data_IF_050644596800
#
_entry.id   IF_050644596800
#
_cell.length_a   1.000
_cell.length_b   1.000
_cell.length_c   1.000
_cell.angle_alpha   90.00
_cell.angle_beta   90.00
_cell.angle_gamma   90.00
#
_symmetry.space_group_name_H-M   'P 1'
#
loop_
_entity.id
_entity.type
_entity.pdbx_description
1 polymer ?
#
# COMPACT_ATOMS: atom_id res chain seq x y z
N UNK A 1 12.80 28.86 1.66
CA UNK A 1 12.03 29.74 2.45
C UNK A 1 12.17 28.76 3.87
N UNK A 2 12.43 29.47 4.90
CA UNK A 2 12.23 28.74 5.92
C UNK A 2 11.13 28.52 6.78
N UNK A 3 10.91 27.03 6.89
CA UNK A 3 9.57 26.41 7.62
C UNK A 3 9.06 27.12 8.87
N UNK A 4 7.95 28.04 8.46
CA UNK A 4 7.20 28.67 9.41
C UNK A 4 6.92 27.11 10.54
N UNK A 5 7.56 27.09 11.72
CA UNK A 5 7.15 26.03 13.22
C UNK A 5 5.66 26.29 13.66
N UNK A 6 4.87 25.99 12.44
CA UNK A 6 3.55 25.93 13.04
C UNK A 6 3.38 25.56 14.71
N UNK A 7 4.32 24.57 15.35
CA UNK A 7 4.03 24.33 16.48
C UNK A 7 4.85 23.90 16.68
N UNK A 8 5.85 23.79 18.28
CA UNK A 8 6.97 23.11 18.58
C UNK A 8 7.11 21.65 18.38
N UNK A 9 5.85 20.98 18.87
CA UNK A 9 5.42 19.78 19.20
C UNK A 9 5.41 19.29 17.67
N UNK A 10 5.25 19.62 16.29
CA UNK A 10 4.96 18.95 15.14
C UNK A 10 6.36 18.64 14.80
N UNK A 11 6.56 17.42 14.91
CA UNK A 11 7.93 16.69 14.16
C UNK A 11 7.86 17.09 13.19
N UNK A 12 9.83 17.27 12.58
CA UNK A 12 10.53 17.86 11.32
C UNK A 12 10.45 16.51 10.47
N UNK A 13 10.12 16.42 8.57
CA UNK A 13 10.93 15.47 8.41
C UNK A 13 12.37 15.40 8.67
N UNK A 14 12.28 13.86 8.39
CA UNK A 14 13.35 13.42 8.37
C UNK A 14 14.51 13.63 7.78
N UNK A 15 15.62 14.22 8.00
CA UNK A 15 16.98 14.49 6.75
C UNK A 15 17.84 13.37 7.04
N UNK A 16 19.34 13.79 6.21
CA UNK A 16 19.93 13.17 5.87
C UNK A 16 21.31 12.87 7.11
N UNK A 17 20.77 12.80 8.34
CA UNK A 17 21.77 12.80 9.33
C UNK A 17 22.26 11.30 9.64
N UNK A 18 21.76 10.38 9.28
CA UNK A 18 22.02 8.78 8.92
C UNK A 18 23.10 8.20 8.21
N UNK A 19 22.88 8.84 6.48
CA UNK A 19 23.83 8.73 6.11
C UNK A 19 25.55 9.28 5.99
N UNK A 20 25.06 10.78 6.52
CA UNK A 20 26.34 11.60 7.11
C UNK A 20 27.02 10.47 8.31
N UNK A 21 26.27 10.12 8.78
CA UNK A 21 26.96 9.10 10.28
C UNK A 21 27.60 8.05 9.85
N UNK A 22 26.71 6.76 8.54
CA UNK A 22 27.35 5.70 7.88
C UNK A 22 28.68 6.30 7.30
N UNK A 23 28.72 7.18 6.72
CA UNK A 23 29.85 7.90 6.03
C UNK A 23 31.49 7.91 7.11
N UNK A 24 30.93 8.72 8.18
CA UNK A 24 31.96 8.83 9.07
C UNK A 24 32.71 7.35 9.62
N UNK A 25 31.18 6.55 10.16
CA UNK A 25 32.17 5.62 10.44
C UNK A 25 32.70 4.61 9.22
N UNK A 26 32.12 4.42 8.38
CA UNK A 26 33.05 4.04 7.28
C UNK A 26 34.58 4.51 7.08
N UNK A 27 34.81 5.82 7.21
CA UNK A 27 35.92 6.16 7.17
C UNK A 27 36.55 6.21 8.21
N UNK A 28 36.28 5.84 9.66
CA UNK A 28 37.15 5.63 11.07
C UNK A 28 37.36 4.16 10.61
N UNK A 29 36.76 2.61 10.31
CA UNK A 29 37.05 1.47 10.33
C UNK A 29 37.88 1.71 9.20
N UNK A 30 37.91 2.53 7.51
CA UNK A 30 39.31 2.37 6.73
C UNK A 30 40.50 2.80 7.46
N UNK A 31 40.30 4.05 8.17
CA UNK A 31 41.46 4.46 9.00
C UNK A 31 41.99 3.22 9.92
N UNK A 32 41.22 2.32 11.00
CA UNK A 32 41.46 1.55 11.79
C UNK A 32 42.49 0.11 11.01
N UNK A 33 41.71 -0.64 9.56
CA UNK A 33 42.32 -1.28 8.81
C UNK A 33 43.45 -0.90 8.11
N UNK A 34 43.64 0.54 7.70
CA UNK A 34 44.91 0.74 7.73
C UNK A 34 45.92 0.98 8.70
N UNK A 35 45.58 1.31 10.11
CA UNK A 35 46.76 1.51 11.16
C UNK A 35 47.02 -0.44 11.27
N UNK A 36 46.22 -1.23 11.13
CA UNK A 36 46.57 -2.49 11.44
C UNK A 36 47.71 -3.48 10.75
N UNK A 37 47.85 -2.91 8.94
CA UNK A 37 48.82 -3.31 8.83
C UNK A 37 48.31 -4.48 7.66
N UNK A 38 47.31 -5.10 7.74
CA UNK A 38 46.81 -6.26 6.74
C UNK A 38 47.33 -6.23 5.62
N UNK A 39 46.85 -7.65 5.04
CA UNK A 39 47.91 -7.80 3.46
C UNK A 39 46.61 -7.21 2.80
N UNK A 40 46.47 -6.11 1.80
CA UNK A 40 45.36 -5.69 0.61
C UNK A 40 44.72 -6.37 0.09
N UNK A 41 45.62 -7.87 -0.39
CA UNK A 41 44.97 -8.94 -0.71
C UNK A 41 44.11 -9.65 -0.33
N UNK A 42 44.52 -10.33 0.75
CA UNK A 42 43.31 -10.98 1.83
C UNK A 42 42.51 -10.48 2.46
N UNK A 43 42.08 -8.58 2.62
CA UNK A 43 41.48 -8.52 3.09
C UNK A 43 40.50 -7.98 2.13
N UNK A 44 40.39 -7.70 0.96
CA UNK A 44 39.61 -7.74 -0.20
C UNK A 44 38.67 -8.76 -0.74
N UNK A 45 39.55 -9.70 -0.64
CA UNK A 45 38.63 -11.31 -1.06
C UNK A 45 37.55 -11.56 0.03
N UNK A 46 37.79 -11.17 1.41
CA UNK A 46 37.08 -11.79 2.28
C UNK A 46 35.81 -10.95 2.02
N UNK A 47 36.06 -9.46 1.71
CA UNK A 47 35.29 -8.16 1.57
C UNK A 47 34.33 -8.73 0.32
N UNK A 48 34.56 -9.20 -0.74
CA UNK A 48 34.36 -9.68 -1.99
C UNK A 48 32.96 -10.88 -1.77
N UNK A 49 34.03 -11.80 -0.49
CA UNK A 49 33.16 -13.55 -0.14
C UNK A 49 31.87 -12.78 0.35
N UNK A 50 32.15 -11.72 1.56
CA UNK A 50 30.80 -11.06 1.87
C UNK A 50 29.79 -10.17 1.49
N UNK A 51 30.09 -9.73 0.90
CA UNK A 51 29.39 -8.90 -0.40
C UNK A 51 28.67 -9.97 -1.26
N UNK A 52 29.69 -10.54 -1.64
CA UNK A 52 28.71 -11.57 -2.83
C UNK A 52 27.61 -12.24 -1.69
N UNK A 53 28.14 -12.95 -0.49
CA UNK A 53 26.83 -13.33 0.27
C UNK A 53 25.75 -13.18 0.25
N UNK A 54 25.94 -11.39 0.68
CA UNK A 54 24.97 -10.29 1.58
C UNK A 54 24.44 -10.46 -0.20
N UNK A 55 24.36 -10.17 -1.70
CA UNK A 55 23.87 -9.87 -2.11
C UNK A 55 22.79 -11.49 -2.58
N UNK A 56 23.74 -12.47 -2.36
CA UNK A 56 22.75 -13.89 -2.97
C UNK A 56 21.93 -13.88 -1.81
N UNK A 57 22.23 -13.57 -0.52
CA UNK A 57 21.04 -13.65 0.84
C UNK A 57 19.91 -12.88 0.23
N UNK A 58 20.30 -11.31 -0.14
CA UNK A 58 18.79 -11.18 -0.63
C UNK A 58 18.49 -11.30 -1.91
N UNK A 59 18.64 -12.18 -2.79
CA UNK A 59 18.53 -12.47 -3.70
C UNK A 59 17.08 -14.10 -3.48
N UNK A 60 17.68 -14.77 -2.69
CA UNK A 60 16.83 -15.86 -1.84
C UNK A 60 15.72 -15.38 -1.10
N UNK A 61 16.10 -14.65 -0.34
CA UNK A 61 14.43 -13.42 0.44
C UNK A 61 13.63 -13.16 -0.91
N UNK A 62 14.16 -12.67 -1.86
CA UNK A 62 13.36 -12.02 -2.82
C UNK A 62 12.46 -13.56 -3.48
N UNK A 63 13.57 -14.74 -3.77
CA UNK A 63 12.54 -16.16 -3.98
C UNK A 63 11.56 -17.20 -3.65
N UNK A 64 12.55 -16.49 -2.38
CA UNK A 64 11.12 -16.78 -1.26
C UNK A 64 9.83 -16.16 -1.10
N UNK A 65 9.78 -14.89 -1.30
CA UNK A 65 8.24 -13.75 -1.32
C UNK A 65 7.74 -13.80 -2.82
N UNK A 66 8.92 -13.55 -3.73
CA UNK A 66 7.68 -14.16 -4.95
C UNK A 66 7.10 -15.57 -4.60
N UNK A 67 7.70 -16.63 -4.32
CA UNK A 67 7.12 -17.90 -4.22
C UNK A 67 5.36 -17.61 -3.79
N UNK A 68 5.29 -16.97 -2.85
CA UNK A 68 4.08 -16.13 -2.16
C UNK A 68 3.29 -15.15 -3.06
N UNK A 69 4.21 -14.25 -3.75
CA UNK A 69 3.10 -13.34 -4.49
C UNK A 69 3.05 -13.64 -6.13
N UNK A 70 3.31 -15.41 -5.83
CA UNK A 70 2.80 -15.74 -7.45
C UNK A 70 1.46 -16.86 -7.23
N UNK A 71 1.11 -16.76 -5.81
CA UNK A 71 -0.29 -17.04 -5.89
C UNK A 71 -1.27 -15.68 -6.14
N UNK A 72 -0.76 -14.57 -5.87
CA UNK A 72 -1.46 -13.55 -5.81
C UNK A 72 -1.49 -12.46 -7.42
N UNK A 73 -0.70 -13.55 -8.37
CA UNK A 73 -0.43 -12.65 -9.70
C UNK A 73 -1.83 -12.48 -10.43
N UNK A 74 -3.15 -12.81 -9.93
CA UNK A 74 -4.19 -12.75 -11.09
C UNK A 74 -5.04 -10.99 -9.91
N UNK A 75 -4.95 -11.27 -8.84
CA UNK A 75 -5.01 -10.40 -8.19
C UNK A 75 -4.87 -9.15 -8.01
N UNK A 76 -3.19 -8.95 -7.79
CA UNK A 76 -2.57 -8.23 -7.72
C UNK A 76 -1.76 -7.69 -8.88
N UNK A 77 -1.28 -8.37 -9.73
CA UNK A 77 -0.60 -8.12 -10.85
C UNK A 77 -0.77 -8.57 -11.96
N UNK A 78 -2.35 -8.09 -12.02
CA UNK A 78 -2.95 -8.32 -13.88
C UNK A 78 -2.83 -8.88 -14.44
N UNK A 79 -2.42 -10.76 -13.82
CA UNK A 79 -2.21 -11.64 -14.57
C UNK A 79 -0.26 -11.96 -15.15
N UNK A 80 0.09 -10.78 -15.08
CA UNK A 80 1.48 -10.33 -15.49
C UNK A 80 2.56 -10.86 -13.90
N UNK A 81 3.07 -12.14 -14.70
CA UNK A 81 4.41 -12.51 -13.97
C UNK A 81 5.61 -11.82 -14.01
N UNK A 82 5.83 -11.30 -14.88
CA UNK A 82 6.38 -9.92 -15.40
C UNK A 82 6.91 -8.64 -13.70
N UNK A 83 5.44 -8.54 -13.58
CA UNK A 83 5.31 -7.47 -12.46
C UNK A 83 5.69 -7.67 -11.31
N UNK A 84 5.09 -9.23 -10.98
CA UNK A 84 5.77 -9.79 -9.87
C UNK A 84 6.75 -9.71 -9.15
N UNK A 85 7.67 -10.41 -10.68
CA UNK A 85 9.08 -10.51 -10.94
C UNK A 85 9.44 -9.26 -9.66
N UNK A 86 9.39 -8.45 -10.74
CA UNK A 86 9.64 -7.08 -10.65
C UNK A 86 9.70 -6.26 -9.18
N UNK A 87 8.40 -6.25 -8.81
CA UNK A 87 8.04 -6.05 -7.75
C UNK A 87 8.96 -7.12 -6.01
N UNK A 88 9.01 -8.04 -6.27
CA UNK A 88 9.58 -8.91 -5.81
C UNK A 88 10.93 -8.88 -5.32
N UNK A 89 11.78 -8.35 -6.53
CA UNK A 89 13.24 -8.14 -6.86
C UNK A 89 13.94 -7.22 -7.47
N UNK A 90 12.78 -5.95 -7.15
CA UNK A 90 13.14 -4.61 -7.46
C UNK A 90 14.10 -4.26 -8.65
N UNK A 91 14.73 -4.09 -8.88
CA UNK A 91 15.43 -3.85 -10.10
C UNK A 91 16.57 -4.92 -10.12
N UNK A 92 16.48 -6.10 -10.96
CA UNK A 92 17.03 -7.18 -11.44
C UNK A 92 18.38 -6.80 -12.10
N UNK A 93 18.40 -6.17 -12.70
CA UNK A 93 19.74 -5.38 -13.68
C UNK A 93 20.31 -5.27 -12.11
N UNK A 94 20.42 -4.42 -12.02
CA UNK A 94 21.39 -3.55 -10.79
C UNK A 94 22.23 -4.92 -9.72
N UNK A 95 20.86 -5.99 -9.41
CA UNK A 95 21.24 -6.93 -8.37
C UNK A 95 22.13 -7.79 -9.23
N UNK A 96 21.84 -8.13 -10.55
CA UNK A 96 22.48 -9.14 -11.80
C UNK A 96 24.07 -8.63 -11.89
N UNK A 97 24.18 -7.22 -12.18
CA UNK A 97 25.20 -6.79 -12.05
C UNK A 97 26.22 -6.69 -11.08
N UNK A 98 26.03 -6.25 -10.26
CA UNK A 98 26.34 -7.06 -9.02
C UNK A 98 26.90 -7.86 -8.41
N UNK A 99 25.88 -8.92 -8.62
CA UNK A 99 26.14 -10.23 -8.57
C UNK A 99 27.93 -10.92 -9.57
N UNK A 100 27.00 -10.81 -10.75
CA UNK A 100 28.67 -10.69 -11.98
C UNK A 100 29.65 -9.69 -11.77
N UNK A 101 29.95 -8.61 -11.30
CA UNK A 101 31.05 -8.01 -10.54
C UNK A 101 32.35 -9.13 -9.53
N UNK A 102 30.66 -9.42 -8.79
CA UNK A 102 31.79 -10.28 -7.78
C UNK A 102 32.03 -11.26 -8.12
N UNK A 103 31.79 -12.11 -9.12
CA UNK A 103 31.85 -13.16 -9.53
C UNK A 103 33.12 -13.02 -10.10
N UNK A 104 33.24 -12.18 -11.11
CA UNK A 104 34.60 -12.11 -11.83
C UNK A 104 35.53 -11.66 -11.02
N UNK A 105 35.52 -10.76 -9.62
CA UNK A 105 36.44 -10.99 -8.50
C UNK A 105 36.90 -11.79 -7.92
N UNK A 106 36.06 -12.82 -7.73
CA UNK A 106 36.10 -13.65 -6.79
C UNK A 106 37.01 -14.99 -8.05
N UNK A 107 36.79 -15.14 -9.06
CA UNK A 107 37.62 -15.57 -10.20
C UNK A 107 38.97 -15.34 -10.59
N UNK A 108 39.07 -14.10 -10.37
CA UNK A 108 40.40 -13.06 -10.38
C UNK A 108 41.58 -13.47 -9.38
N UNK A 109 40.64 -13.05 -7.94
CA UNK A 109 41.81 -13.57 -6.81
C UNK A 109 41.91 -14.54 -6.59
N UNK A 110 43.10 -14.87 -6.17
CA UNK A 110 43.91 -16.37 -5.93
C UNK A 110 43.10 -17.09 -4.51
N UNK A 111 42.74 -18.08 -4.50
CA UNK A 111 41.62 -18.84 -3.57
C UNK A 111 42.83 -19.53 -2.51
N UNK A 112 42.62 -18.49 -1.61
CA UNK A 112 43.49 -18.78 -0.08
C UNK A 112 43.25 -19.67 0.95
N UNK A 113 41.38 -19.74 0.80
CA UNK A 113 40.83 -20.27 1.94
C UNK A 113 40.49 -21.97 2.13
N UNK A 114 40.69 -22.39 0.62
CA UNK A 114 40.48 -23.77 0.12
C UNK A 114 39.12 -24.62 0.82
N UNK A 115 38.46 -23.88 1.22
CA UNK A 115 36.74 -24.15 1.56
C UNK A 115 35.92 -24.64 0.15
N UNK A 116 35.52 -25.47 0.19
CA UNK A 116 34.53 -25.87 -0.79
C UNK A 116 33.35 -24.93 -1.18
N UNK A 117 33.25 -24.30 -2.50
CA UNK A 117 32.11 -23.14 -2.61
C UNK A 117 30.62 -23.54 -2.37
N UNK A 118 30.41 -25.29 -2.43
CA UNK A 118 28.76 -25.61 -2.51
C UNK A 118 28.92 -25.79 -0.74
N UNK A 119 29.84 -25.94 0.47
CA UNK A 119 29.14 -25.74 1.80
C UNK A 119 29.21 -24.21 1.80
N UNK A 120 29.79 -23.06 1.54
CA UNK A 120 29.48 -21.99 1.75
C UNK A 120 27.76 -21.47 1.11
N UNK A 121 27.36 -21.95 0.36
CA UNK A 121 26.11 -21.71 -0.47
C UNK A 121 25.09 -22.67 0.49
N UNK A 122 25.13 -23.93 1.10
CA UNK A 122 24.62 -25.05 1.64
C UNK A 122 24.37 -23.47 3.36
N UNK A 123 25.68 -23.45 3.92
CA UNK A 123 25.41 -22.40 5.05
C UNK A 123 24.92 -21.04 4.89
N UNK A 124 24.89 -20.84 3.78
CA UNK A 124 24.33 -19.16 3.40
C UNK A 124 22.44 -19.39 3.09
N UNK A 125 21.93 -20.66 2.57
CA UNK A 125 20.78 -21.60 2.43
C UNK A 125 20.21 -21.64 3.66
N UNK A 126 21.02 -22.14 5.00
CA UNK A 126 20.33 -22.40 6.23
C UNK A 126 20.43 -21.07 6.93
N UNK A 127 21.12 -20.05 6.75
CA UNK A 127 21.39 -18.75 7.76
C UNK A 127 20.33 -17.89 7.41
N UNK A 128 19.62 -17.87 5.38
CA UNK A 128 18.32 -17.18 4.96
C UNK A 128 17.02 -17.67 5.54
N UNK A 129 17.11 -19.57 5.53
CA UNK A 129 16.16 -19.67 6.03
C UNK A 129 15.89 -19.55 7.60
N UNK A 130 16.38 -19.69 8.65
CA UNK A 130 16.70 -19.11 9.90
C UNK A 130 16.54 -17.73 9.89
N UNK A 131 17.13 -17.05 9.44
CA UNK A 131 16.43 -15.40 9.41
C UNK A 131 14.68 -15.54 8.83
N UNK A 132 14.26 -15.90 7.63
CA UNK A 132 13.01 -15.82 7.15
C UNK A 132 12.04 -16.50 8.28
N UNK A 133 12.45 -17.93 8.88
CA UNK A 133 11.20 -18.87 9.93
C UNK A 133 11.90 -17.70 11.16
N UNK A 134 12.74 -17.21 11.48
CA UNK A 134 12.41 -16.28 13.04
C UNK A 134 12.19 -15.20 12.83
N UNK A 135 11.77 -14.47 11.69
CA UNK A 135 11.59 -13.22 11.22
C UNK A 135 12.38 -11.79 11.48
N UNK A 136 13.79 -12.61 11.74
CA UNK A 136 14.87 -11.78 11.90
C UNK A 136 15.12 -10.29 11.22
N UNK A 137 14.75 -10.44 9.97
CA UNK A 137 14.32 -9.15 8.49
C UNK A 137 13.19 -8.34 8.90
N UNK A 138 12.38 -8.31 9.94
CA UNK A 138 11.56 -7.36 10.18
C UNK A 138 12.02 -5.81 10.39
N UNK A 139 11.38 -4.40 9.83
CA UNK A 139 11.80 -3.55 9.67
C UNK A 139 11.29 -2.57 11.11
N UNK A 140 12.54 -2.01 11.03
CA UNK A 140 12.02 -1.46 13.05
C UNK A 140 11.07 -0.32 12.70
N UNK A 141 10.65 0.05 14.06
CA UNK A 141 8.63 0.87 13.95
C UNK A 141 9.34 1.78 13.35
N UNK A 142 10.72 2.57 13.51
CA UNK A 142 11.69 3.85 12.77
C UNK A 142 11.45 3.74 11.43
N UNK A 143 11.64 3.02 10.73
CA UNK A 143 11.95 2.32 9.52
C UNK A 143 10.15 2.27 8.65
N UNK A 144 9.57 1.74 9.41
CA UNK A 144 7.95 1.92 8.99
C UNK A 144 7.49 3.09 9.14
N UNK A 145 7.95 4.23 9.84
CA UNK A 145 7.15 5.37 10.06
C UNK A 145 7.68 6.26 8.86
N UNK A 146 8.97 6.07 8.74
CA UNK A 146 9.79 6.71 7.38
C UNK A 146 9.44 6.49 6.57
N UNK A 147 8.72 5.01 5.48
CA UNK A 147 8.46 4.49 4.74
C UNK A 147 6.60 5.46 4.61
N UNK A 148 6.36 5.33 5.72
CA UNK A 148 4.79 6.23 6.23
C UNK A 148 4.74 7.51 5.79
N UNK A 149 5.66 7.83 6.07
CA UNK A 149 6.06 9.65 5.90
C UNK A 149 6.30 10.27 4.63
N UNK A 150 7.31 9.18 4.07
CA UNK A 150 8.00 9.31 2.83
C UNK A 150 6.90 9.16 1.63
N UNK A 151 5.85 8.31 2.03
CA UNK A 151 5.02 8.09 0.93
C UNK A 151 3.68 8.39 1.08
N UNK A 152 3.25 8.83 2.10
CA UNK A 152 1.95 8.95 2.77
C UNK A 152 0.83 7.75 2.76
N UNK A 153 1.70 7.18 3.16
CA UNK A 153 0.54 5.94 3.13
C UNK A 153 -0.76 5.92 4.02
N UNK A 154 -0.79 6.73 4.82
CA UNK A 154 -1.67 6.99 6.18
C UNK A 154 -2.94 7.15 5.72
N UNK A 155 -3.32 8.12 4.16
CA UNK A 155 -4.36 8.82 3.33
C UNK A 155 -5.46 7.57 4.06
N UNK A 156 -5.33 6.62 3.13
CA UNK A 156 -6.67 5.57 3.21
C UNK A 156 -7.33 5.18 4.39
N UNK A 157 -6.41 5.30 5.46
CA UNK A 157 -7.10 4.42 6.90
C UNK A 157 -7.86 6.14 7.19
N UNK A 158 -6.99 6.75 7.37
CA UNK A 158 -7.68 8.51 7.93
C UNK A 158 -9.37 8.74 6.76
N UNK A 159 -9.15 8.34 5.57
CA UNK A 159 -10.25 8.64 5.09
C UNK A 159 -11.39 7.56 5.67
N UNK A 160 -11.09 6.20 5.37
CA UNK A 160 -12.15 5.11 6.33
C UNK A 160 -12.54 5.65 7.55
N UNK A 161 -11.94 5.79 8.58
CA UNK A 161 -12.28 6.39 10.14
C UNK A 161 -13.22 7.68 9.43
N UNK A 162 -12.86 8.84 8.90
CA UNK A 162 -13.49 10.22 8.67
C UNK A 162 -14.58 10.23 8.12
N UNK A 163 -15.30 8.72 7.16
CA UNK A 163 -16.41 8.23 6.19
C UNK A 163 -16.95 7.48 7.47
N UNK A 164 -16.68 6.63 8.40
CA UNK A 164 -17.27 5.77 9.10
C UNK A 164 -17.70 6.44 10.43
N UNK A 165 -16.75 7.65 11.14
CA UNK A 165 -17.41 8.61 11.99
C UNK A 165 -18.07 9.73 11.52
N UNK A 166 -17.96 9.74 10.48
CA UNK A 166 -18.68 11.18 10.20
C UNK A 166 -20.02 10.87 9.13
N UNK A 167 -20.10 10.09 9.10
CA UNK A 167 -21.44 9.72 8.34
C UNK A 167 -22.22 8.33 8.56
N UNK A 168 -21.40 6.99 8.57
CA UNK A 168 -21.50 5.72 8.77
C UNK A 168 -22.47 5.64 10.29
N UNK A 169 -21.75 6.11 10.84
CA UNK A 169 -22.28 5.44 12.50
C UNK A 169 -23.55 6.67 12.61
N UNK A 170 -23.64 8.02 12.29
CA UNK A 170 -24.82 8.69 11.95
C UNK A 170 -25.83 8.25 11.69
N UNK A 171 -26.07 7.90 10.18
CA UNK A 171 -27.11 7.26 9.72
C UNK A 171 -27.82 6.03 9.89
N UNK A 172 -26.78 4.79 10.24
CA UNK A 172 -26.46 3.38 9.71
C UNK A 172 -27.72 3.24 11.30
N UNK A 173 -27.94 3.99 12.13
CA UNK A 173 -29.11 3.23 12.70
C UNK A 173 -30.52 3.79 12.92
N UNK A 174 -30.47 4.67 12.36
CA UNK A 174 -32.21 5.10 12.08
C UNK A 174 -32.29 4.97 10.68
N UNK A 175 -31.60 3.85 9.37
CA UNK A 175 -32.10 3.30 8.64
C UNK A 175 -33.20 2.70 8.22
N UNK A 176 -33.22 1.85 9.35
CA UNK A 176 -34.48 0.90 9.17
C UNK A 176 -35.86 1.17 9.32
N UNK A 177 -35.63 2.53 10.58
CA UNK A 177 -37.07 3.01 11.11
C UNK A 177 -37.33 3.84 9.45
N UNK A 178 -36.22 4.52 8.98
CA UNK A 178 -36.54 5.33 7.77
C UNK A 178 -37.31 4.72 6.61
N UNK A 179 -36.65 3.56 6.51
CA UNK A 179 -37.24 2.26 5.17
C UNK A 179 -38.40 2.19 5.62
N UNK A 180 -38.81 2.02 6.67
CA UNK A 180 -40.51 1.45 6.98
C UNK A 180 -41.27 2.73 7.00
N UNK A 181 -40.59 3.91 7.45
CA UNK A 181 -41.71 4.75 6.71
C UNK A 181 -41.98 5.60 5.94
N UNK A 182 -40.84 5.05 4.74
CA UNK A 182 -41.23 5.50 3.35
C UNK A 182 -41.85 4.06 3.11
N UNK A 183 -41.44 2.77 3.06
CA UNK A 183 -42.52 2.39 3.06
C UNK A 183 -44.61 1.94 3.19
N UNK A 184 -44.76 2.93 4.63
CA UNK A 184 -45.89 2.99 5.13
C UNK A 184 -46.53 4.21 3.78
N UNK A 185 -45.80 5.25 3.00
CA UNK A 185 -46.51 5.80 2.17
C UNK A 185 -46.39 5.75 0.65
N UNK A 186 -45.24 4.83 0.50
CA UNK A 186 -45.11 4.39 -1.17
C UNK A 186 -45.39 2.62 -1.00
N UNK A 187 -46.84 2.27 -0.38
CA UNK A 187 -47.14 0.98 -0.85
C UNK A 187 -46.46 -0.06 -0.79
N UNK A 188 -45.37 -0.19 -0.08
CA UNK A 188 -44.21 -1.10 0.26
C UNK A 188 -43.77 -1.05 -1.02
N UNK A 189 -43.20 -0.41 -1.49
CA UNK A 189 -41.76 -0.05 -2.54
C UNK A 189 -40.81 -1.08 -2.54
N UNK A 190 -40.45 -1.27 -0.83
CA UNK A 190 -39.07 -1.97 -0.60
C UNK A 190 -39.55 -2.84 0.22
N UNK A 191 -40.00 -4.31 0.13
CA UNK A 191 -40.48 -5.61 0.92
C UNK A 191 -39.50 -6.45 0.92
N UNK A 192 -37.96 -6.73 -0.16
CA UNK A 192 -37.04 -7.53 0.30
C UNK A 192 -36.20 -7.16 1.64
N UNK A 193 -35.63 -8.34 2.17
CA UNK A 193 -34.91 -8.45 2.96
C UNK A 193 -33.79 -7.64 2.93
N UNK A 194 -33.11 -7.70 1.56
CA UNK A 194 -32.13 -6.89 0.62
C UNK A 194 -31.92 -5.34 0.37
N UNK A 195 -33.58 -4.97 0.41
CA UNK A 195 -34.10 -3.56 0.46
C UNK A 195 -33.75 -2.73 1.39
N UNK A 196 -33.52 -3.10 2.56
CA UNK A 196 -33.33 -2.73 4.06
C UNK A 196 -31.68 -2.36 4.31
N UNK A 197 -31.20 -2.25 3.48
CA UNK A 197 -29.52 -2.02 3.66
C UNK A 197 -29.16 -0.74 2.63
N UNK A 198 -28.47 0.00 3.28
CA UNK A 198 -27.70 1.04 2.55
C UNK A 198 -26.39 0.18 1.63
N UNK A 199 -26.52 0.33 0.05
CA UNK A 199 -25.66 -0.21 -0.96
C UNK A 199 -24.52 1.39 -1.03
N UNK A 200 -23.29 1.16 -0.95
CA UNK A 200 -22.42 1.96 -1.74
C UNK A 200 -21.71 1.60 -2.19
N UNK A 201 -21.37 2.50 -3.07
CA UNK A 201 -20.32 1.86 -4.70
C UNK A 201 -19.16 2.29 -4.67
N UNK A 202 -18.40 1.52 -4.86
CA UNK A 202 -16.58 2.00 -4.66
C UNK A 202 -16.09 1.79 -5.80
N UNK A 203 -16.23 2.59 -6.82
CA UNK A 203 -15.51 2.39 -8.36
C UNK A 203 -14.13 2.38 -8.16
N UNK A 204 -13.33 1.72 -8.61
CA UNK A 204 -11.75 1.29 -8.49
C UNK A 204 -10.77 2.51 -9.06
N UNK A 205 -11.82 2.48 -10.20
CA UNK A 205 -11.18 3.64 -11.03
C UNK A 205 -11.30 4.89 -10.17
N UNK A 206 -11.71 5.26 -9.55
CA UNK A 206 -12.14 6.34 -8.15
C UNK A 206 -12.98 7.93 -9.07
N UNK A 207 -13.60 7.33 -10.24
CA UNK A 207 -14.68 8.24 -11.19
C UNK A 207 -15.83 8.34 -9.99
N UNK A 208 -16.19 9.28 -9.52
CA UNK A 208 -17.95 9.20 -9.25
C UNK A 208 -18.51 10.61 -9.82
N UNK A 209 -19.69 9.55 -10.83
CA UNK A 209 -20.54 10.83 -11.36
C UNK A 209 -21.23 11.06 -10.65
N UNK A 210 -22.07 12.74 -10.82
CA UNK A 210 -22.72 13.50 -9.65
C UNK A 210 -24.58 12.56 -9.90
N UNK A 211 -24.40 12.04 -11.17
CA UNK A 211 -26.03 11.25 -11.61
C UNK A 211 -25.34 9.96 -11.98
N UNK A 212 -26.09 8.96 -11.17
CA UNK A 212 -25.79 7.67 -11.44
C UNK A 212 -27.06 7.29 -12.46
N UNK A 213 -27.79 7.75 -12.79
CA UNK A 213 -28.60 7.59 -14.06
C UNK A 213 -27.37 7.66 -15.95
N UNK A 214 -26.61 8.58 -15.77
CA UNK A 214 -25.21 8.77 -16.57
C UNK A 214 -24.61 7.34 -16.54
N UNK A 215 -23.74 6.63 -15.51
CA UNK A 215 -23.04 5.31 -15.60
C UNK A 215 -24.27 4.52 -16.26
N UNK A 216 -25.29 4.04 -15.56
CA UNK A 216 -25.98 3.37 -16.34
C UNK A 216 -27.42 3.51 -16.75
N UNK A 217 -27.81 3.71 -17.82
CA UNK A 217 -29.75 4.24 -17.82
C UNK A 217 -30.78 3.57 -17.47
N UNK A 218 -29.76 2.28 -16.87
CA UNK A 218 -31.31 0.91 -15.80
C UNK A 218 -30.84 1.61 -15.09
N UNK A 219 -30.61 2.47 -14.03
CA UNK A 219 -30.29 2.86 -12.89
C UNK A 219 -31.12 4.14 -12.87
N UNK A 220 -32.69 4.66 -12.29
CA UNK A 220 -33.29 5.35 -12.64
C UNK A 220 -33.73 5.90 -10.76
N UNK A 221 -33.57 7.37 -10.80
CA UNK A 221 -34.11 7.60 -10.01
C UNK A 221 -35.71 7.87 -9.10
N UNK A 222 -35.72 7.34 -8.18
CA UNK A 222 -37.14 6.82 -7.73
C UNK A 222 -37.78 8.37 -7.11
N UNK A 223 -37.54 8.24 -5.35
CA UNK A 223 -37.21 9.19 -4.77
C UNK A 223 -36.08 9.39 -3.83
N UNK A 224 -36.29 10.82 -2.59
CA UNK A 224 -35.27 10.64 -1.56
C UNK A 224 -36.22 10.03 -0.62
N UNK A 225 -35.34 9.39 0.56
CA UNK A 225 -35.62 8.77 1.47
C UNK A 225 -35.94 9.56 2.81
N UNK A 226 -36.53 9.63 4.23
CA UNK A 226 -37.61 10.85 4.26
C UNK A 226 -35.91 11.24 5.45
N UNK A 227 -35.79 12.97 5.39
CA UNK A 227 -34.46 13.05 5.55
C UNK A 227 -33.92 12.90 7.68
N UNK A 228 -32.61 12.87 7.64
CA UNK A 228 -32.29 12.83 8.94
C UNK A 228 -31.39 14.26 9.14
N UNK A 229 -32.05 14.61 10.24
CA UNK A 229 -30.95 16.17 10.78
C UNK A 229 -30.18 16.45 12.15
N UNK A 230 -29.13 16.17 12.39
CA UNK A 230 -28.55 16.10 13.35
C UNK A 230 -28.31 17.71 13.40
N UNK A 231 -27.54 17.86 14.94
CA UNK A 231 -26.54 19.14 15.30
C UNK A 231 -25.28 18.66 15.26
N UNK A 232 -24.47 18.99 14.32
CA UNK A 232 -22.84 18.31 14.35
C UNK A 232 -21.75 19.97 14.10
N UNK A 233 -20.44 19.43 14.90
CA UNK A 233 -19.40 20.53 14.44
C UNK A 233 -20.00 21.71 14.59
N UNK A 234 -20.74 22.18 15.23
CA UNK A 234 -21.30 23.81 15.43
C UNK A 234 -22.30 23.86 13.96
N UNK A 235 -22.89 23.26 13.41
CA UNK A 235 -23.77 23.28 12.27
C UNK A 235 -25.41 22.78 12.87
N UNK A 236 -25.65 23.50 13.45
CA UNK A 236 -27.58 22.95 13.59
C UNK A 236 -28.57 22.75 12.57
N UNK A 237 -29.55 21.43 12.79
CA UNK A 237 -30.15 21.08 11.94
C UNK A 237 -29.34 20.38 10.43
N UNK A 238 -28.34 19.79 10.72
CA UNK A 238 -27.24 19.46 9.74
C UNK A 238 -27.65 18.00 9.10
N UNK A 239 -28.59 18.54 7.74
CA UNK A 239 -29.48 17.44 6.90
C UNK A 239 -28.42 16.18 5.89
N UNK A 240 -29.12 15.01 6.63
CA UNK A 240 -28.13 13.57 6.04
C UNK A 240 -29.43 13.51 4.78
N UNK A 241 -29.17 13.10 3.37
CA UNK A 241 -30.02 12.62 2.21
C UNK A 241 -29.85 11.07 1.75
N UNK A 242 -30.75 10.49 1.54
CA UNK A 242 -30.27 9.19 0.78
C UNK A 242 -31.35 9.45 -0.16
N UNK A 243 -31.09 9.04 -1.06
CA UNK A 243 -31.78 8.34 -2.98
C UNK A 243 -32.05 7.39 -2.68
N UNK A 244 -33.39 6.48 -3.43
CA UNK A 244 -33.64 5.54 -3.75
C UNK A 244 -33.95 4.92 -5.08
N UNK A 245 -33.47 4.41 -5.74
CA UNK A 245 -33.30 3.94 -7.55
C UNK A 245 -33.67 2.58 -7.53
N UNK A 246 -34.19 2.77 -8.81
CA UNK A 246 -35.13 1.68 -9.36
C UNK A 246 -34.08 0.55 -10.67
N UNK A 247 -33.84 -0.09 -9.88
CA UNK A 247 -33.05 -0.72 -11.53
C UNK A 247 -33.94 -1.48 -12.36
N UNK A 248 -33.58 -1.63 -13.56
CA UNK A 248 -34.61 -1.96 -14.51
C UNK A 248 -33.16 -3.09 -14.73
N UNK A 249 -34.08 -4.37 -15.48
CA UNK A 249 -33.28 -5.46 -16.22
C UNK A 249 -34.13 -5.79 -17.85
N UNK A 250 -33.54 -5.72 -18.60
CA UNK A 250 -34.52 -5.99 -20.35
C UNK A 250 -35.18 -5.02 -19.62
N UNK A 251 -35.66 -3.52 -19.44
CA UNK A 251 -36.30 -2.63 -19.44
C UNK A 251 -37.91 -3.25 -18.40
N UNK A 252 -37.76 -4.38 -17.69
CA UNK A 252 -38.56 -4.35 -16.57
C UNK A 252 -38.12 -3.90 -15.30
N UNK A 253 -38.59 -3.67 -14.66
CA UNK A 253 -37.94 -3.06 -12.87
C UNK A 253 -37.81 -4.23 -12.40
N UNK A 254 -36.63 -4.83 -11.87
CA UNK A 254 -36.25 -5.77 -10.77
C UNK A 254 -36.93 -5.74 -9.99
N UNK A 255 -37.30 -6.81 -9.45
CA UNK A 255 -37.86 -6.49 -7.43
C UNK A 255 -37.64 -6.49 -6.18
N UNK A 256 -35.87 -6.28 -6.54
CA UNK A 256 -34.91 -6.13 -5.52
C UNK A 256 -34.42 -4.66 -5.61
N UNK A 257 -35.30 -3.96 -5.05
CA UNK A 257 -35.28 -2.32 -5.43
C UNK A 257 -34.43 -1.82 -3.93
N UNK A 258 -33.13 -1.09 -4.29
CA UNK A 258 -32.03 -0.76 -3.53
C UNK A 258 -32.24 0.93 -3.58
N UNK A 259 -31.74 0.87 -2.10
CA UNK A 259 -31.31 2.41 -1.83
C UNK A 259 -29.51 2.50 -1.96
N UNK A 260 -29.32 3.19 -2.98
CA UNK A 260 -27.90 3.69 -2.71
C UNK A 260 -27.53 5.24 -2.47
N UNK A 261 -26.04 4.95 -1.60
CA UNK A 261 -25.84 6.31 -1.02
C UNK A 261 -24.49 6.52 -1.97
N UNK A 262 -24.74 7.77 -3.11
CA UNK A 262 -23.25 8.04 -3.70
C UNK A 262 -22.29 8.33 -2.20
N UNK A 263 -21.10 7.79 -2.60
CA UNK A 263 -20.30 7.90 -1.86
C UNK A 263 -19.22 9.24 -1.82
N UNK A 264 -20.13 10.37 -2.36
CA UNK A 264 -19.06 12.05 -2.50
C UNK A 264 -17.96 12.84 -2.06
N UNK A 265 -17.52 11.16 -1.40
CA UNK A 265 -16.17 12.01 -1.23
C UNK A 265 -15.39 11.77 -2.05
N UNK A 266 -15.14 12.47 -2.97
CA UNK A 266 -14.08 12.85 -4.35
C UNK A 266 -13.22 12.36 -3.33
N UNK A 267 -12.12 10.98 -4.04
CA UNK A 267 -11.02 11.21 -3.93
C UNK A 267 -9.90 11.97 -4.88
N UNK A 268 -10.74 13.24 -4.68
CA UNK A 268 -9.51 14.50 -5.29
C UNK A 268 -8.22 14.54 -4.52
N UNK A 269 -7.92 13.16 -4.34
CA UNK A 269 -6.07 13.25 -4.13
C UNK A 269 -5.13 12.31 -5.27
N UNK A 270 -5.87 12.37 -6.43
CA UNK A 270 -5.75 12.45 -7.94
C UNK A 270 -5.36 13.54 -7.93
N UNK A 271 -3.76 13.89 -7.81
CA UNK A 271 -2.83 14.62 -8.84
C UNK A 271 -3.41 15.81 -9.02
N UNK A 272 -3.09 16.81 -8.15
CA UNK A 272 -2.57 18.29 -8.73
C UNK A 272 -1.81 17.93 -9.84
N UNK A 273 -2.00 18.20 -11.13
CA UNK A 273 -0.94 18.04 -12.42
C UNK A 273 0.38 18.66 -11.47
N UNK A 274 1.18 18.41 -11.35
CA UNK A 274 2.44 19.07 -10.82
C UNK A 274 3.35 17.98 -11.70
N UNK A 275 3.60 17.99 -12.93
CA UNK A 275 4.40 17.51 -14.14
C UNK A 275 5.12 16.76 -13.80
N UNK A 276 4.96 15.00 -14.36
CA UNK A 276 5.89 14.07 -14.61
C UNK A 276 6.45 13.68 -13.72
N UNK A 277 5.60 12.37 -13.42
CA UNK A 277 6.11 10.70 -13.06
C UNK A 277 5.00 9.92 -13.41
N UNK A 278 5.27 8.98 -13.59
CA UNK A 278 4.34 7.54 -13.83
C UNK A 278 3.63 7.18 -12.72
N UNK A 279 1.92 6.90 -13.14
CA UNK A 279 1.50 6.17 -11.62
C UNK A 279 1.96 4.62 -11.82
N UNK A 280 2.18 4.45 -10.55
CA UNK A 280 2.41 3.34 -10.01
C UNK A 280 1.24 3.01 -9.07
N UNK A 281 -0.05 2.56 -9.05
CA UNK A 281 -0.87 1.81 -8.00
C UNK A 281 -0.29 1.13 -7.56
N UNK A 282 0.14 1.01 -5.99
CA UNK A 282 0.49 -0.03 -4.91
C UNK A 282 -1.07 0.00 -4.30
N UNK A 283 -1.49 -1.09 -4.53
CA UNK A 283 -2.52 -2.33 -3.26
C UNK A 283 -1.15 -2.58 -2.02
#
# INVERSE_FOLDING_TARGET
MPHSSLHPSIPRPRGHRAQKAALVLLSACLVALWGLGELPDYTLQWLVLHLTSQQMGLLIKGVCNLAEELCHVHSRYQGSYWKAVRACLGCPMHRGALLLLSCYFYFFLPNVAGLPFTWMLALLGLSQALNILLGLQGLAPAEISAICEKRNFNVAHGLAWSYYIGYLRLILPGLQARIQIYNQFHNNVLRGAGSHRLHILFPLDCGVPDDLSMADPNIRFLHKLPQQSADRAGIKGRVYTNSIYELLENGQPNRQREAASPCHRRFSSTFGRRKGRLPWAAW
#
